data_IF_410268359585
#
_entry.id   IF_410268359585
#
_cell.length_a   1.000
_cell.length_b   1.000
_cell.length_c   1.000
_cell.angle_alpha   90.00
_cell.angle_beta   90.00
_cell.angle_gamma   90.00
#
_symmetry.space_group_name_H-M   'P 1'
#
loop_
_entity.id
_entity.type
_entity.pdbx_description
1 polymer ?
#
# COMPACT_ATOMS: atom_id res chain seq x y z
N UNK A 1 3.64 -4.81 25.63
CA UNK A 1 3.38 -5.55 24.16
C UNK A 1 2.34 -4.68 23.47
N UNK A 2 3.38 -3.15 22.84
CA UNK A 2 2.71 -2.68 21.88
C UNK A 2 2.95 -2.64 20.43
N UNK A 3 2.33 -3.89 20.39
CA UNK A 3 1.75 -3.58 18.89
C UNK A 3 0.95 -2.94 18.46
N UNK A 4 1.32 -1.60 17.87
CA UNK A 4 0.43 -0.76 17.05
C UNK A 4 -0.09 -1.51 15.94
N UNK A 5 -0.89 -2.26 16.17
CA UNK A 5 -1.67 -2.63 14.93
C UNK A 5 -1.87 -1.23 14.73
N UNK A 6 -1.52 -1.11 12.99
CA UNK A 6 -1.68 0.01 12.31
C UNK A 6 -3.17 0.43 12.41
N UNK A 7 -4.07 1.46 12.56
CA UNK A 7 -5.24 1.99 12.11
C UNK A 7 -5.62 1.06 10.97
N UNK A 8 -5.39 0.71 9.59
CA UNK A 8 -5.79 -0.30 8.54
C UNK A 8 -6.77 -1.08 9.40
N UNK A 9 -6.55 -1.54 10.16
CA UNK A 9 -7.31 -2.62 10.72
C UNK A 9 -9.59 -2.03 10.52
N UNK A 10 -9.13 -1.13 10.75
CA UNK A 10 -10.95 0.12 10.94
C UNK A 10 -10.97 -0.36 9.45
N UNK A 11 -10.64 -0.44 8.52
CA UNK A 11 -11.41 -0.25 7.32
C UNK A 11 -10.69 -1.18 5.91
N UNK A 12 -10.33 -2.83 7.06
CA UNK A 12 -9.75 -3.62 6.16
C UNK A 12 -8.33 -3.82 5.58
N UNK A 13 -8.06 -4.76 5.22
CA UNK A 13 -6.42 -5.17 4.42
C UNK A 13 -7.12 -4.78 2.61
N UNK A 14 -6.03 -4.94 1.79
CA UNK A 14 -6.29 -5.05 0.21
C UNK A 14 -6.95 -6.32 0.25
N UNK A 15 -7.93 -6.42 -0.96
CA UNK A 15 -8.55 -7.17 -1.02
C UNK A 15 -7.38 -8.50 -1.60
N UNK A 16 -7.62 -9.67 -1.32
CA UNK A 16 -7.06 -10.74 -1.56
C UNK A 16 -5.66 -10.96 -0.84
N UNK A 17 -5.50 -9.95 0.39
CA UNK A 17 -4.49 -10.09 1.32
C UNK A 17 -4.24 -11.39 1.72
N UNK A 18 -5.11 -11.93 2.35
CA UNK A 18 -4.51 -13.43 2.80
C UNK A 18 -4.44 -14.80 1.67
N UNK A 19 -5.14 -14.22 0.22
CA UNK A 19 -4.98 -15.03 -0.69
C UNK A 19 -3.89 -15.16 -1.34
N UNK A 20 -2.85 -14.30 -1.21
CA UNK A 20 -1.44 -13.63 -2.02
C UNK A 20 -0.69 -13.67 -0.84
N UNK A 21 -0.65 -14.34 0.51
CA UNK A 21 0.00 -14.31 1.41
C UNK A 21 1.02 -15.28 1.30
N UNK A 22 2.10 -15.33 1.43
CA UNK A 22 3.77 -16.15 1.25
C UNK A 22 4.23 -16.71 2.71
N UNK A 23 3.97 -17.86 3.51
CA UNK A 23 4.14 -18.05 4.64
C UNK A 23 6.02 -18.50 4.23
N UNK A 24 6.80 -18.10 5.41
CA UNK A 24 7.92 -18.87 5.12
C UNK A 24 8.24 -18.71 6.74
N UNK A 25 9.31 -20.17 7.23
CA UNK A 25 9.23 -20.23 8.53
C UNK A 25 10.86 -19.89 8.47
N UNK A 26 11.29 -19.15 10.02
CA UNK A 26 12.37 -18.96 10.28
C UNK A 26 12.79 -19.51 11.89
N UNK A 27 13.05 -20.77 11.99
CA UNK A 27 13.42 -21.78 13.33
C UNK A 27 11.30 -21.59 14.13
N UNK A 28 12.08 -21.22 14.89
CA UNK A 28 10.11 -20.89 15.67
C UNK A 28 9.28 -19.83 15.53
N UNK A 29 9.67 -18.92 14.30
CA UNK A 29 9.19 -18.33 13.54
C UNK A 29 7.99 -18.32 12.36
N UNK A 30 6.82 -17.79 12.39
CA UNK A 30 6.09 -17.90 11.34
C UNK A 30 6.34 -16.14 10.81
N UNK A 31 6.66 -15.71 8.74
CA UNK A 31 6.83 -14.67 8.87
C UNK A 31 5.52 -14.88 7.58
N UNK A 32 4.41 -13.81 7.63
CA UNK A 32 3.78 -14.11 6.58
C UNK A 32 4.41 -12.31 5.21
N UNK A 33 4.44 -12.86 4.53
CA UNK A 33 4.64 -11.89 3.42
C UNK A 33 3.88 -11.80 3.05
N UNK A 34 3.38 -10.35 2.48
CA UNK A 34 2.08 -10.02 1.52
C UNK A 34 2.62 -10.05 -0.05
N UNK A 35 1.63 -10.48 -0.51
CA UNK A 35 1.61 -10.00 -1.99
C UNK A 35 2.29 -9.27 -2.75
N UNK A 36 2.07 -9.31 -4.45
CA UNK A 36 2.92 -7.54 -4.77
C UNK A 36 1.43 -6.94 -5.13
N UNK A 37 0.58 -7.21 -4.87
CA UNK A 37 -0.70 -6.45 -5.14
C UNK A 37 -0.86 -6.00 -4.17
N UNK A 38 -1.07 -6.63 -2.92
CA UNK A 38 -1.02 -6.26 -1.41
C UNK A 38 0.19 -5.16 -0.75
N UNK A 39 1.54 -5.23 -1.47
CA UNK A 39 2.26 -4.12 -1.21
C UNK A 39 2.18 -3.21 -1.93
N UNK A 40 1.74 -3.28 -3.15
CA UNK A 40 2.11 -1.78 -3.86
C UNK A 40 0.48 -0.96 -3.15
N UNK A 41 -0.83 -1.84 -2.84
CA UNK A 41 -2.04 -0.76 -1.78
C UNK A 41 -1.18 -0.33 -0.92
N UNK A 42 -0.84 -0.92 -0.20
CA UNK A 42 -0.29 -0.85 1.25
C UNK A 42 1.11 0.81 1.27
N UNK A 43 1.79 0.35 0.19
CA UNK A 43 2.67 1.38 -0.16
C UNK A 43 2.30 2.86 -0.59
N UNK A 44 1.08 2.66 -1.40
CA UNK A 44 0.78 3.81 -1.72
C UNK A 44 -0.26 4.47 -0.75
N UNK A 45 -1.09 4.00 0.10
CA UNK A 45 -1.34 4.50 1.12
C UNK A 45 -0.31 5.22 1.99
N UNK A 46 0.48 4.59 2.47
CA UNK A 46 1.52 4.70 3.02
C UNK A 46 2.15 6.47 2.80
N UNK A 47 1.91 6.52 1.24
CA UNK A 47 2.58 7.01 0.73
C UNK A 47 1.41 8.67 0.78
N UNK A 48 0.59 8.53 0.46
CA UNK A 48 -0.26 9.41 0.75
C UNK A 48 -0.62 9.96 2.21
N UNK A 49 -0.23 9.09 3.08
CA UNK A 49 -0.67 9.86 4.51
C UNK A 49 0.52 10.14 4.68
N UNK A 50 1.67 9.74 4.15
CA UNK A 50 3.02 10.88 4.97
C UNK A 50 3.58 12.15 4.13
N UNK A 51 3.06 11.55 2.12
CA UNK A 51 3.05 13.06 1.50
C UNK A 51 4.74 12.30 0.77
N UNK A 52 5.22 13.06 -0.59
CA UNK A 52 5.30 12.59 -2.13
C UNK A 52 6.80 12.65 -1.31
N UNK A 53 7.50 12.81 -0.59
CA UNK A 53 9.04 13.16 0.13
C UNK A 53 9.07 12.03 0.41
N UNK A 54 7.96 11.02 1.06
CA UNK A 54 8.39 9.91 1.96
C UNK A 54 8.93 8.39 1.39
N UNK A 55 9.96 7.62 2.30
CA UNK A 55 10.31 6.73 1.74
C UNK A 55 9.64 5.88 1.68
N UNK A 56 8.39 6.22 1.68
CA UNK A 56 7.08 4.94 1.28
C UNK A 56 6.92 5.39 -0.60
N UNK A 57 7.23 6.86 -1.06
CA UNK A 57 7.19 6.70 -2.60
C UNK A 57 8.66 6.29 -3.19
N UNK A 58 9.48 6.35 -2.77
CA UNK A 58 10.71 5.39 -3.03
C UNK A 58 10.70 4.09 -3.64
N UNK A 59 10.23 2.99 -2.36
CA UNK A 59 9.47 2.29 -1.93
C UNK A 59 8.65 1.60 -3.25
N UNK A 60 7.74 2.41 -3.54
CA UNK A 60 6.71 2.21 -4.34
C UNK A 60 7.32 2.43 -5.68
N UNK A 61 8.11 2.90 -6.39
CA UNK A 61 8.51 3.22 -7.20
C UNK A 61 10.04 2.30 -7.82
N UNK A 62 10.47 1.80 -6.31
CA UNK A 62 11.30 0.76 -6.80
C UNK A 62 10.45 -0.62 -6.90
N UNK A 63 9.06 -0.64 -6.84
CA UNK A 63 8.72 -2.09 -7.18
C UNK A 63 8.18 -1.84 -8.21
N UNK A 64 8.36 -0.57 -9.25
CA UNK A 64 7.45 -0.29 -10.65
C UNK A 64 6.28 -0.60 -10.97
N UNK A 65 4.82 -0.40 -10.28
CA UNK A 65 3.88 -0.87 -10.27
C UNK A 65 3.48 -0.67 -11.73
N UNK A 66 2.66 -1.61 -12.29
CA UNK A 66 1.63 -1.42 -14.09
C UNK A 66 0.95 -0.57 -13.50
N UNK A 67 0.60 0.81 -14.49
CA UNK A 67 -0.76 0.98 -14.30
C UNK A 67 -2.06 0.78 -14.02
N UNK A 68 -2.22 -0.79 -14.29
CA UNK A 68 -3.21 -1.78 -13.76
C UNK A 68 -3.02 -2.19 -12.21
N UNK A 69 -2.21 -2.40 -11.66
CA UNK A 69 -1.90 -2.69 -10.61
C UNK A 69 -1.88 -1.10 -9.86
N UNK A 70 -1.75 0.25 -10.32
CA UNK A 70 -2.02 1.39 -9.19
C UNK A 70 -3.35 1.36 -9.52
N UNK A 71 -4.53 1.36 -10.38
CA UNK A 71 -5.73 1.63 -10.75
C UNK A 71 -6.64 0.30 -9.28
N UNK A 72 -5.67 -0.67 -9.57
CA UNK A 72 -6.56 -1.65 -8.41
C UNK A 72 -6.12 -1.05 -6.86
N UNK A 73 -5.12 -0.98 -6.15
CA UNK A 73 -4.50 -0.02 -5.46
C UNK A 73 -5.09 0.95 -5.10
N UNK A 74 -5.52 2.07 -5.81
CA UNK A 74 -5.90 3.39 -5.64
C UNK A 74 -7.08 2.80 -5.46
N UNK A 75 -8.05 2.40 -5.37
CA UNK A 75 -9.76 1.67 -5.56
C UNK A 75 -9.95 1.26 -4.33
N UNK A 76 -8.74 0.61 -3.66
CA UNK A 76 -8.87 0.21 -2.24
C UNK A 76 -8.18 1.55 -1.21
N UNK A 77 -7.85 2.30 -1.56
CA UNK A 77 -6.83 3.62 -0.54
C UNK A 77 -7.87 4.48 -0.61
N UNK A 78 -8.65 4.47 -1.45
CA UNK A 78 -9.77 5.28 -1.85
C UNK A 78 -11.06 5.05 -0.93
N UNK A 79 -11.19 3.86 -0.13
CA UNK A 79 -11.92 3.39 0.72
C UNK A 79 -11.34 3.43 2.04
N UNK A 80 -9.87 3.87 2.19
CA UNK A 80 -9.73 4.01 3.44
C UNK A 80 -10.02 5.40 4.62
N UNK A 81 -9.69 6.29 3.25
CA UNK A 81 -10.28 7.75 3.01
C UNK A 81 -10.99 8.68 1.91
N UNK A 82 -11.93 9.12 2.14
CA UNK A 82 -12.68 9.39 0.75
C UNK A 82 -13.52 11.04 0.69
N UNK A 83 -12.39 11.74 1.67
CA UNK A 83 -12.28 13.15 1.52
C UNK A 83 -11.24 13.32 0.62
N UNK A 84 -12.06 14.58 0.09
CA UNK A 84 -11.51 15.57 -1.08
C UNK A 84 -10.41 15.66 -1.39
N UNK A 85 -9.62 16.19 -0.08
CA UNK A 85 -8.00 16.32 0.54
C UNK A 85 -7.38 14.96 0.62
N UNK A 86 -7.93 14.27 0.48
CA UNK A 86 -6.94 12.77 0.63
C UNK A 86 -6.82 12.39 -0.80
N UNK A 87 -8.38 12.47 -1.43
CA UNK A 87 -8.00 11.86 -3.31
C UNK A 87 -7.14 13.33 -3.98
N UNK A 88 -7.10 14.13 -3.64
CA UNK A 88 -6.42 15.11 -4.18
C UNK A 88 -4.60 14.50 -4.25
N UNK A 89 -4.59 14.17 -2.85
CA UNK A 89 -2.69 13.70 -2.76
C UNK A 89 -2.35 12.38 -3.57
N UNK A 90 -4.09 11.38 -3.48
CA UNK A 90 -3.64 10.30 -4.13
C UNK A 90 -3.68 10.28 -5.18
N UNK A 91 -4.38 11.30 -6.43
CA UNK A 91 -4.01 11.70 -7.27
C UNK A 91 -2.72 12.15 -7.64
N UNK A 92 -2.06 12.94 -7.14
CA UNK A 92 -0.54 13.75 -7.45
C UNK A 92 0.16 12.68 -7.25
N UNK A 93 0.22 11.86 -6.13
CA UNK A 93 1.74 10.64 -5.74
C UNK A 93 0.77 9.43 -6.97
N UNK A 94 -0.08 9.03 -7.32
CA UNK A 94 -0.32 8.19 -9.10
C UNK A 94 0.80 8.71 -9.67
N UNK A 95 0.30 10.15 -9.57
CA UNK A 95 0.91 10.74 -11.22
C UNK A 95 2.23 10.56 -11.16
N UNK A 96 3.02 10.89 -9.98
CA UNK A 96 4.39 10.88 -9.85
C UNK A 96 4.96 9.34 -9.93
N UNK A 97 3.96 8.61 -9.41
CA UNK A 97 4.62 7.27 -9.92
C UNK A 97 4.87 6.59 -11.34
N UNK A 98 3.50 7.24 -12.15
CA UNK A 98 3.35 7.11 -13.46
C UNK A 98 4.44 7.48 -14.58
N UNK A 99 5.45 8.85 -13.95
CA UNK A 99 6.13 9.46 -14.50
C UNK A 99 7.75 9.07 -13.96
N UNK A 100 7.76 8.34 -12.71
CA UNK A 100 8.84 7.59 -12.67
C UNK A 100 8.78 6.44 -12.59
N UNK A 101 8.64 5.83 -13.24
CA UNK A 101 8.36 4.40 -13.57
C UNK A 101 9.21 3.91 -14.85
#
# INVERSE_FOLDING_TARGET
MNTVVGRQWRYGLPDGFLDELDWVRYAGLEVGLAGRGSLIALKLFAAVDRGPESVHVQDLLALAPSRDELLVAQAWVVRQDASEAFVAMLEEVVAHVIEGS
#
